data_IF_277133801489
#
_entry.id   IF_277133801489
#
_cell.length_a   1.000
_cell.length_b   1.000
_cell.length_c   1.000
_cell.angle_alpha   90.00
_cell.angle_beta   90.00
_cell.angle_gamma   90.00
#
_symmetry.space_group_name_H-M   'P 1'
#
loop_
_entity.id
_entity.type
_entity.pdbx_description
1 polymer ?
#
# COMPACT_ATOMS: atom_id res chain seq x y z
N UNK A 1 10.65 16.53 33.94
CA UNK A 1 10.54 16.57 32.59
C UNK A 1 11.26 16.12 31.34
N UNK A 2 9.85 15.36 30.31
CA UNK A 2 10.97 14.34 29.64
C UNK A 2 10.49 14.88 28.49
N UNK A 3 12.21 15.43 27.87
CA UNK A 3 12.49 15.54 26.48
C UNK A 3 12.45 14.42 25.32
N UNK A 4 11.28 14.23 24.67
CA UNK A 4 12.11 13.35 23.81
C UNK A 4 10.41 12.98 22.48
N UNK A 5 10.10 14.45 22.23
CA UNK A 5 9.24 14.50 21.26
C UNK A 5 9.50 15.43 20.05
N UNK A 6 11.05 15.48 19.99
CA UNK A 6 11.13 16.28 19.11
C UNK A 6 12.12 15.64 17.94
N UNK A 7 12.69 14.46 18.01
CA UNK A 7 13.55 13.79 16.93
C UNK A 7 13.34 13.20 16.01
N UNK A 8 11.32 13.25 15.76
CA UNK A 8 10.63 12.44 14.84
C UNK A 8 10.63 13.21 13.56
N UNK A 9 10.78 14.35 13.20
CA UNK A 9 10.46 14.91 11.81
C UNK A 9 12.19 15.05 10.91
N UNK A 10 12.51 14.05 10.45
CA UNK A 10 12.82 13.44 9.22
C UNK A 10 12.09 13.75 8.06
N UNK A 11 12.53 15.58 7.23
CA UNK A 11 11.83 15.03 6.38
C UNK A 11 11.59 13.87 5.08
N UNK A 12 10.57 13.55 4.65
CA UNK A 12 10.41 12.12 3.72
C UNK A 12 11.43 12.07 2.24
N UNK A 13 12.14 11.45 2.15
CA UNK A 13 12.62 11.54 0.63
C UNK A 13 11.86 12.54 -0.16
N UNK A 14 12.69 13.53 -0.93
CA UNK A 14 11.77 13.46 -2.38
C UNK A 14 10.82 12.61 -2.98
N UNK A 15 11.57 11.98 -2.93
CA UNK A 15 10.76 10.69 -3.91
C UNK A 15 9.83 9.77 -3.57
N UNK A 16 9.74 9.82 -2.08
CA UNK A 16 8.29 9.56 -1.14
C UNK A 16 7.62 10.32 -1.04
N UNK A 17 7.64 12.01 -1.13
CA UNK A 17 6.43 12.88 -1.50
C UNK A 17 5.69 13.03 -2.73
N UNK A 18 6.83 12.71 -3.74
CA UNK A 18 6.27 12.57 -5.18
C UNK A 18 5.33 11.22 -5.32
N UNK A 19 5.68 10.58 -4.91
CA UNK A 19 4.74 9.36 -4.68
C UNK A 19 3.73 8.96 -3.85
N UNK A 20 3.19 9.67 -3.06
CA UNK A 20 2.17 10.29 -1.94
C UNK A 20 1.32 11.28 -2.60
N UNK A 21 1.51 12.17 -3.64
CA UNK A 21 0.85 12.59 -4.58
C UNK A 21 0.68 12.19 -5.64
N UNK A 22 1.47 11.34 -6.25
CA UNK A 22 0.38 11.07 -7.43
C UNK A 22 -0.28 9.77 -6.83
N UNK A 23 -0.33 9.07 -5.95
CA UNK A 23 -0.99 8.36 -5.28
C UNK A 23 -2.62 8.62 -4.67
N UNK A 24 -2.34 10.06 -4.61
CA UNK A 24 -3.39 11.32 -3.70
C UNK A 24 -5.09 10.90 -4.47
N UNK A 25 -4.69 10.79 -6.00
CA UNK A 25 -6.03 10.96 -6.91
C UNK A 25 -6.57 9.58 -6.79
N UNK A 26 -5.62 8.28 -6.51
CA UNK A 26 -6.03 6.89 -6.29
C UNK A 26 -7.44 7.19 -5.67
N UNK A 27 -8.30 6.52 -5.97
CA UNK A 27 -9.82 5.97 -5.02
C UNK A 27 -9.20 4.88 -4.20
N UNK A 28 -8.33 4.06 -4.21
CA UNK A 28 -8.09 3.01 -3.06
C UNK A 28 -6.69 3.61 -1.81
N UNK A 29 -6.07 5.00 -2.55
CA UNK A 29 -5.34 5.21 -1.77
C UNK A 29 -5.57 6.03 -0.54
N UNK A 30 -5.52 5.37 1.04
CA UNK A 30 -5.79 6.21 1.98
C UNK A 30 -5.14 7.23 2.40
N UNK A 31 -3.94 7.12 1.90
CA UNK A 31 -3.08 8.03 2.67
C UNK A 31 -2.37 7.52 3.81
N UNK A 32 -1.76 8.00 5.09
CA UNK A 32 -1.44 7.25 6.26
C UNK A 32 -2.30 6.54 7.38
N UNK A 33 -2.97 5.33 6.64
CA UNK A 33 -3.75 4.48 7.47
C UNK A 33 -2.94 3.13 8.31
N UNK A 34 -4.08 3.23 9.36
CA UNK A 34 -3.12 2.13 10.52
C UNK A 34 -3.41 0.75 9.79
N UNK A 35 -2.62 -0.32 9.76
CA UNK A 35 -2.88 -2.05 9.81
C UNK A 35 -4.46 -2.04 10.34
N UNK A 36 -4.60 -2.13 11.41
CA UNK A 36 -5.87 -2.23 12.12
C UNK A 36 -7.20 -1.28 11.34
N UNK A 37 -7.23 -0.63 10.70
CA UNK A 37 -8.15 0.58 10.38
C UNK A 37 -8.28 -0.14 8.76
N UNK A 38 -7.28 -0.27 8.10
CA UNK A 38 -7.57 -0.77 7.13
C UNK A 38 -8.01 -1.85 6.96
N UNK A 39 -7.83 -2.99 8.02
CA UNK A 39 -8.53 -4.86 8.05
C UNK A 39 -9.60 -4.50 8.39
N UNK A 40 -10.19 -3.63 9.05
CA UNK A 40 -11.35 -3.18 9.02
C UNK A 40 -12.30 -3.02 7.89
N UNK A 41 -11.81 -2.18 7.04
CA UNK A 41 -12.43 -1.80 5.78
C UNK A 41 -12.59 -2.90 4.83
N UNK A 42 -11.84 -3.69 4.49
CA UNK A 42 -12.03 -4.97 4.18
C UNK A 42 -13.33 -6.23 4.77
N UNK A 43 -14.13 -6.47 3.53
CA UNK A 43 -15.14 -6.79 3.57
C UNK A 43 -15.34 -8.46 2.85
N UNK A 44 -14.92 -8.20 1.46
CA UNK A 44 -15.40 -9.26 0.69
C UNK A 44 -13.71 -9.98 0.30
N UNK A 45 -13.54 -10.77 -0.01
CA UNK A 45 -12.37 -11.33 -0.65
C UNK A 45 -11.92 -11.15 -2.07
N UNK A 46 -11.04 -10.75 -2.27
CA UNK A 46 -10.49 -9.73 -3.15
C UNK A 46 -10.35 -7.92 -3.04
N UNK A 47 -11.00 -8.25 -1.62
CA UNK A 47 -10.95 -6.27 -1.45
C UNK A 47 -9.65 -6.00 -1.24
N UNK A 48 -9.15 -4.46 -1.39
CA UNK A 48 -7.86 -4.45 -1.36
C UNK A 48 -7.88 -2.68 -1.16
N UNK A 49 -6.93 -1.67 -0.41
CA UNK A 49 -6.51 -0.83 -0.52
C UNK A 49 -5.08 -0.64 -0.11
N UNK A 50 -4.82 0.59 -0.63
CA UNK A 50 -3.35 0.96 -0.52
C UNK A 50 -3.04 1.93 0.81
N UNK A 51 -2.10 1.84 1.65
CA UNK A 51 -2.07 2.96 2.87
C UNK A 51 -0.37 3.07 2.64
N UNK A 52 -0.16 4.21 3.38
CA UNK A 52 1.56 4.69 3.80
C UNK A 52 1.34 4.10 5.23
N UNK A 53 2.91 3.56 5.40
CA UNK A 53 3.21 2.84 6.73
C UNK A 53 3.03 4.28 7.79
N UNK A 54 2.38 4.35 8.74
CA UNK A 54 2.48 5.01 10.07
C UNK A 54 3.86 5.22 10.46
N UNK A 55 4.89 3.93 10.53
CA UNK A 55 5.80 3.93 11.17
C UNK A 55 6.82 4.62 10.19
N UNK A 56 6.83 4.11 9.37
CA UNK A 56 8.13 4.07 8.36
C UNK A 56 7.84 4.79 7.03
N UNK A 57 7.65 6.87 7.28
CA UNK A 57 7.44 7.21 5.63
C UNK A 57 7.92 6.87 4.14
N UNK A 58 7.52 6.67 3.59
CA UNK A 58 7.47 6.26 2.29
C UNK A 58 7.65 4.64 1.91
N UNK A 59 7.08 4.05 2.87
CA UNK A 59 6.59 2.98 2.63
C UNK A 59 5.31 2.61 2.23
N UNK A 60 4.82 1.78 1.16
CA UNK A 60 3.72 1.96 1.05
C UNK A 60 3.31 0.36 0.94
N UNK A 61 1.74 0.23 1.49
CA UNK A 61 2.06 -1.12 1.78
C UNK A 61 0.06 -1.15 1.56
N UNK A 62 0.12 -2.32 0.67
CA UNK A 62 -1.12 -3.19 -0.06
C UNK A 62 -1.40 -3.39 1.19
N UNK A 63 -2.78 -3.84 1.30
CA UNK A 63 -3.97 -4.24 2.31
C UNK A 63 -4.75 -5.02 1.88
N UNK A 64 -5.28 -5.90 1.75
CA UNK A 64 -6.51 -7.05 1.09
C UNK A 64 -6.81 -8.20 1.68
N UNK A 65 -7.95 -8.52 0.99
CA UNK A 65 -8.71 -9.77 2.11
C UNK A 65 -8.59 -10.72 1.22
N UNK A 66 -7.81 -12.28 1.78
CA UNK A 66 -7.88 -13.50 0.84
C UNK A 66 -8.19 -14.25 1.37
N UNK A 67 -8.88 -15.14 0.80
CA UNK A 67 -9.64 -16.71 2.10
C UNK A 67 -10.18 -15.93 3.26
N UNK A 68 -10.88 -14.79 3.78
CA UNK A 68 -10.80 -14.30 5.03
C UNK A 68 -10.05 -13.95 5.91
N UNK A 69 -8.50 -13.54 5.14
CA UNK A 69 -7.20 -13.58 5.89
C UNK A 69 -7.16 -12.31 5.28
N UNK A 70 -7.03 -11.58 6.41
CA UNK A 70 -5.99 -9.79 5.61
C UNK A 70 -4.93 -10.07 5.44
N UNK A 71 -4.04 -9.71 4.26
CA UNK A 71 -2.91 -9.54 3.76
C UNK A 71 -2.40 -8.38 4.19
N UNK A 72 -0.91 -8.32 3.79
CA UNK A 72 -0.44 -7.26 3.67
C UNK A 72 0.97 -7.12 2.83
N UNK A 73 1.03 -6.45 1.97
CA UNK A 73 2.37 -6.81 1.17
C UNK A 73 2.54 -5.45 0.93
N UNK A 74 4.13 -5.30 0.73
CA UNK A 74 4.83 -4.12 0.39
C UNK A 74 5.06 -4.13 -1.03
N UNK A 75 4.50 -3.06 -1.73
CA UNK A 75 4.92 -2.55 -2.59
C UNK A 75 5.75 -2.15 -3.60
N UNK A 76 6.14 -1.20 -2.55
CA UNK A 76 7.81 -0.34 -2.72
C UNK A 76 8.83 -1.35 -2.19
N UNK A 77 9.83 -1.15 -2.87
CA UNK A 77 10.96 -1.82 -2.30
C UNK A 77 12.11 -0.63 -1.30
N UNK A 78 13.40 -0.84 -0.46
CA UNK A 78 14.36 0.42 0.06
C UNK A 78 14.67 1.16 -0.77
N UNK A 79 15.03 0.74 -2.00
CA UNK A 79 15.29 1.88 -3.22
C UNK A 79 13.97 2.88 -3.79
N UNK A 80 12.95 2.90 -3.06
CA UNK A 80 11.65 3.72 -3.76
C UNK A 80 10.86 3.26 -4.85
N UNK A 81 11.38 1.83 -5.88
CA UNK A 81 10.95 1.24 -6.30
C UNK A 81 9.87 -0.22 -6.67
N UNK A 82 8.25 0.46 -7.15
CA UNK A 82 7.40 0.03 -7.19
C UNK A 82 7.57 -1.41 -7.90
N UNK A 83 7.75 -2.52 -6.98
CA UNK A 83 8.09 -3.92 -7.79
C UNK A 83 7.50 -5.24 -7.10
N UNK A 84 6.87 -5.96 -7.54
CA UNK A 84 6.34 -7.57 -7.30
C UNK A 84 7.72 -8.05 -7.41
N UNK A 85 7.41 -9.77 -7.14
CA UNK A 85 8.69 -10.81 -6.90
C UNK A 85 9.28 -11.12 -8.49
N UNK A 86 8.37 -10.85 -9.56
CA UNK A 86 9.00 -11.35 -10.86
C UNK A 86 9.08 -9.93 -11.70
N UNK A 87 7.99 -8.93 -11.55
CA UNK A 87 7.98 -7.63 -12.44
C UNK A 87 8.07 -6.36 -11.41
N UNK A 88 9.29 -5.68 -12.51
CA UNK A 88 9.37 -3.96 -11.80
C UNK A 88 7.80 -3.02 -12.20
N UNK A 89 7.79 -1.83 -12.21
CA UNK A 89 6.44 -1.34 -12.52
C UNK A 89 7.00 0.18 -12.43
N UNK A 90 6.32 0.83 -13.27
CA UNK A 90 6.91 2.51 -13.33
C UNK A 90 6.16 2.98 -11.90
N UNK A 91 5.15 2.60 -11.55
CA UNK A 91 4.41 3.30 -10.30
C UNK A 91 3.61 2.35 -9.91
N UNK A 92 3.16 2.61 -8.21
CA UNK A 92 2.29 1.87 -7.71
C UNK A 92 0.91 1.37 -8.48
N UNK A 93 0.39 2.90 -9.29
CA UNK A 93 -1.11 2.43 -9.77
C UNK A 93 -0.44 1.76 -11.30
N UNK A 94 0.04 1.69 -11.61
CA UNK A 94 0.83 0.80 -12.70
C UNK A 94 0.33 -0.75 -12.32
N UNK A 95 1.12 -1.07 -11.11
CA UNK A 95 1.33 -2.41 -10.49
C UNK A 95 -0.36 -2.90 -10.43
N UNK A 96 -0.94 -2.10 -9.44
CA UNK A 96 -2.08 -2.50 -8.76
C UNK A 96 -3.13 -2.87 -10.34
N UNK A 97 -3.35 -1.88 -11.61
CA UNK A 97 -3.72 -1.91 -12.65
C UNK A 97 -3.39 -3.03 -13.37
N UNK A 98 -2.31 -3.31 -13.37
CA UNK A 98 -1.63 -4.75 -14.42
C UNK A 98 -2.41 -6.26 -13.80
N UNK A 99 -2.66 -5.77 -12.57
CA UNK A 99 -2.85 -7.63 -11.66
C UNK A 99 -4.49 -7.10 -11.84
N UNK A 100 -4.67 -5.97 -11.20
CA UNK A 100 -6.45 -6.00 -11.82
C UNK A 100 -7.09 -6.68 -12.89
N UNK A 101 -6.26 -5.69 -14.25
CA UNK A 101 -6.79 -6.04 -15.61
C UNK A 101 -6.76 -7.36 -16.13
N UNK A 102 -5.15 -8.12 -15.71
CA UNK A 102 -5.14 -9.49 -15.67
C UNK A 102 -5.33 -10.42 -15.00
N UNK A 103 -6.23 -9.95 -14.24
CA UNK A 103 -6.36 -11.13 -12.50
C UNK A 103 -5.33 -11.83 -12.59
N UNK A 104 -4.11 -10.92 -12.46
CA UNK A 104 -3.03 -11.88 -11.77
C UNK A 104 -3.01 -11.91 -10.09
N UNK A 105 -2.25 -12.79 -9.61
CA UNK A 105 -2.09 -12.59 -7.54
C UNK A 105 -0.84 -12.14 -7.45
N UNK A 106 -0.72 -11.15 -6.77
CA UNK A 106 0.36 -10.56 -6.18
C UNK A 106 1.12 -11.49 -5.12
N UNK A 107 2.00 -12.09 -5.44
CA UNK A 107 2.85 -12.95 -4.71
C UNK A 107 4.37 -12.32 -3.98
N UNK A 108 4.44 -12.85 -2.79
CA UNK A 108 4.85 -12.22 -2.30
C UNK A 108 5.20 -12.68 -0.74
N UNK A 109 6.36 -13.15 -0.81
CA UNK A 109 6.83 -14.74 0.92
C UNK A 109 5.79 -15.37 0.62
N UNK A 110 5.48 -15.59 0.06
CA UNK A 110 4.66 -17.04 -0.07
C UNK A 110 3.42 -16.99 0.10
N UNK A 111 2.30 -15.70 0.07
CA UNK A 111 1.48 -15.29 0.40
C UNK A 111 0.90 -14.52 -0.89
N UNK A 112 -0.30 -14.98 -1.72
CA UNK A 112 -1.18 -14.45 -2.87
C UNK A 112 -1.96 -13.47 -2.24
N UNK A 113 -2.33 -12.60 -3.01
CA UNK A 113 -3.47 -11.82 -2.90
C UNK A 113 -4.14 -11.60 -4.48
N UNK A 114 -5.30 -11.54 -4.44
CA UNK A 114 -5.89 -11.17 -5.90
C UNK A 114 -6.34 -9.81 -5.65
N UNK A 115 -6.35 -8.76 -6.43
CA UNK A 115 -7.00 -7.36 -6.10
C UNK A 115 -8.10 -8.01 -7.16
N UNK A 116 -9.61 -7.39 -6.34
CA UNK A 116 -10.79 -7.94 -7.36
C UNK A 116 -11.94 -6.06 -6.76
N UNK A 117 -11.61 -5.71 -5.91
CA UNK A 117 -12.29 -4.72 -5.20
C UNK A 117 -11.49 -3.67 -4.69
N UNK A 118 -11.41 -2.60 -5.43
CA UNK A 118 -10.43 -1.30 -4.77
C UNK A 118 -12.07 -0.73 -3.69
N UNK A 119 -11.48 -0.79 -2.46
CA UNK A 119 -11.89 -0.08 -1.12
C UNK A 119 -11.79 1.13 -1.29
N UNK A 120 -12.76 2.14 -1.95
CA UNK A 120 -12.77 3.79 -2.09
C UNK A 120 -12.55 4.50 -0.43
N UNK A 121 -11.83 5.57 -0.27
CA UNK A 121 -11.39 6.55 0.37
C UNK A 121 -12.76 7.08 0.74
N UNK A 122 -13.08 6.96 1.67
CA UNK A 122 -14.44 8.03 2.08
C UNK A 122 -13.72 9.33 2.20
N UNK A 123 -14.44 10.19 1.43
CA UNK A 123 -13.98 11.49 1.32
C UNK A 123 -14.64 12.62 2.61
#
# INVERSE_FOLDING_TARGET
MKPFEDALRVPPPPQSVAMAEQLRGEPWFHGKLNRREAEALLQLNGDFLVRESTTTPGQYVLTGLQSGQPKHLLLVDPEGVARTKDHRFESVSHLISYHMDNHLPIISAGSELCLQQSVERKL
#
